data_IF_389539680554
#
_entry.id   IF_389539680554
#
_cell.length_a   1.000
_cell.length_b   1.000
_cell.length_c   1.000
_cell.angle_alpha   90.00
_cell.angle_beta   90.00
_cell.angle_gamma   90.00
#
_symmetry.space_group_name_H-M   'P 1'
#
loop_
_entity.id
_entity.type
_entity.pdbx_description
1 polymer ?
#
# COMPACT_ATOMS: atom_id res chain seq x y z
N UNK A 1 13.87 16.08 9.97
CA UNK A 1 13.03 16.51 9.35
C UNK A 1 11.86 15.98 8.28
N UNK A 2 12.60 15.83 7.07
CA UNK A 2 11.91 14.62 5.95
C UNK A 2 11.15 13.55 6.37
N UNK A 3 12.01 12.95 7.07
CA UNK A 3 11.04 11.33 7.41
C UNK A 3 9.90 11.60 8.38
N UNK A 4 9.97 13.11 9.24
CA UNK A 4 8.60 13.53 9.83
C UNK A 4 7.31 13.93 8.74
N UNK A 5 8.29 14.51 7.40
CA UNK A 5 7.32 15.69 6.53
C UNK A 5 6.33 14.06 5.70
N UNK A 6 7.75 13.06 5.53
CA UNK A 6 6.83 11.26 4.35
C UNK A 6 5.93 11.12 5.43
N UNK A 7 6.20 10.68 6.90
CA UNK A 7 5.06 9.99 7.49
C UNK A 7 3.79 11.04 7.53
N UNK A 8 4.06 12.34 7.83
CA UNK A 8 2.68 13.07 7.84
C UNK A 8 1.68 13.16 6.51
N UNK A 9 2.72 13.79 5.58
CA UNK A 9 1.82 13.37 4.17
C UNK A 9 1.00 12.36 3.76
N UNK A 10 1.81 10.90 3.86
CA UNK A 10 1.45 10.00 3.92
C UNK A 10 0.29 9.40 4.94
N UNK A 11 0.29 9.73 6.20
CA UNK A 11 -0.79 10.25 6.83
C UNK A 11 -2.05 11.00 6.51
N UNK A 12 -1.93 12.09 6.06
CA UNK A 12 -2.69 13.06 5.26
C UNK A 12 -3.31 12.56 4.53
N UNK A 13 -2.52 11.96 3.40
CA UNK A 13 -2.99 10.95 2.05
C UNK A 13 -4.43 9.89 2.53
N UNK A 14 -3.97 8.83 3.58
CA UNK A 14 -4.52 8.14 4.32
C UNK A 14 -5.80 8.04 5.01
N UNK A 15 -6.16 9.59 5.69
CA UNK A 15 -7.67 10.40 6.20
C UNK A 15 -8.07 10.73 5.07
N UNK A 16 -7.67 11.58 3.80
CA UNK A 16 -7.83 12.11 2.85
C UNK A 16 -9.07 10.72 2.60
N UNK A 17 -8.51 9.75 2.06
CA UNK A 17 -9.25 8.68 1.18
C UNK A 17 -10.60 7.66 2.01
N UNK A 18 -10.09 7.74 3.06
CA UNK A 18 -11.17 7.30 4.12
C UNK A 18 -12.22 8.12 4.43
N UNK A 19 -12.40 9.38 4.37
CA UNK A 19 -13.13 10.66 4.82
C UNK A 19 -15.33 10.32 4.94
N UNK A 20 -15.44 9.35 3.65
CA UNK A 20 -16.16 8.98 3.16
C UNK A 20 -16.39 7.46 3.37
N UNK A 21 -15.80 6.86 4.47
CA UNK A 21 -15.99 5.37 4.61
C UNK A 21 -16.53 5.25 5.98
N UNK A 22 -17.64 4.80 6.14
CA UNK A 22 -18.40 3.63 7.34
C UNK A 22 -17.53 2.67 7.86
N UNK A 23 -16.60 2.11 8.38
CA UNK A 23 -16.54 1.21 8.86
C UNK A 23 -17.69 -0.34 9.41
N UNK A 24 -18.64 0.20 9.97
CA UNK A 24 -19.67 -0.28 9.99
C UNK A 24 -20.92 -1.08 8.55
N UNK A 25 -20.76 0.09 7.96
CA UNK A 25 -21.80 -0.30 6.47
C UNK A 25 -20.47 -0.49 5.51
N UNK A 26 -19.82 -0.16 5.33
CA UNK A 26 -18.88 -0.33 3.97
C UNK A 26 -17.77 -1.29 4.17
N UNK A 27 -17.62 -1.59 5.39
CA UNK A 27 -16.30 -2.76 5.33
C UNK A 27 -16.75 -3.77 4.62
N UNK A 28 -15.37 -4.43 4.06
CA UNK A 28 -15.58 -5.37 3.14
C UNK A 28 -14.91 -6.30 3.42
N UNK A 29 -14.88 -7.98 3.92
CA UNK A 29 -14.61 -9.22 4.89
C UNK A 29 -13.45 -9.42 3.80
N UNK A 30 -12.06 -9.62 4.66
CA UNK A 30 -11.17 -9.63 4.27
C UNK A 30 -10.78 -10.63 2.68
N UNK A 31 -11.51 -12.21 3.21
CA UNK A 31 -11.91 -12.83 2.08
C UNK A 31 -12.72 -12.61 0.62
N UNK A 32 -13.26 -11.45 1.13
CA UNK A 32 -13.90 -10.25 -0.14
C UNK A 32 -12.95 -9.32 -1.10
N UNK A 33 -12.19 -9.24 -0.16
CA UNK A 33 -10.99 -8.26 -0.60
C UNK A 33 -10.62 -8.25 -1.91
N UNK A 34 -10.23 -7.55 -2.76
CA UNK A 34 -9.21 -7.54 -3.59
C UNK A 34 -7.78 -8.02 -3.70
N UNK A 35 -7.14 -8.61 -4.32
CA UNK A 35 -6.17 -9.59 -3.32
C UNK A 35 -4.67 -8.36 -3.18
N UNK A 36 -4.56 -7.06 -3.78
CA UNK A 36 -3.65 -6.06 -3.50
C UNK A 36 -4.06 -5.85 -2.36
N UNK A 37 -5.00 -5.35 -1.48
CA UNK A 37 -5.75 -5.02 -0.56
C UNK A 37 -5.71 -6.03 0.56
N UNK A 38 -5.94 -7.08 0.45
CA UNK A 38 -5.70 -8.15 1.14
C UNK A 38 -3.86 -8.11 1.73
N UNK A 39 -3.28 -8.27 0.33
CA UNK A 39 -1.88 -8.22 0.41
C UNK A 39 -1.52 -6.74 1.47
N UNK A 40 -1.96 -5.28 1.33
CA UNK A 40 -1.14 -4.39 1.66
C UNK A 40 -1.93 -4.64 3.27
N UNK A 41 -2.79 -5.38 3.64
CA UNK A 41 -3.18 -5.33 5.01
C UNK A 41 -2.01 -6.61 5.45
N UNK A 42 -1.67 -7.93 5.08
CA UNK A 42 -1.09 -8.70 5.40
C UNK A 42 0.61 -8.32 5.56
N UNK A 43 0.89 -6.96 4.68
CA UNK A 43 2.42 -6.39 4.80
C UNK A 43 2.50 -5.53 6.06
N UNK A 44 1.42 -4.91 5.99
CA UNK A 44 1.36 -4.19 7.40
C UNK A 44 1.16 -5.07 8.73
N UNK A 45 0.72 -5.72 8.85
CA UNK A 45 0.82 -7.05 9.82
C UNK A 45 2.44 -7.52 10.14
N UNK A 46 2.74 -7.64 8.91
CA UNK A 46 4.05 -8.53 8.93
C UNK A 46 5.33 -7.11 9.64
N UNK A 47 4.81 -5.74 9.00
CA UNK A 47 5.66 -4.52 9.81
C UNK A 47 5.63 -4.30 10.70
N UNK A 48 4.40 -4.46 11.56
CA UNK A 48 3.74 -4.37 12.76
C UNK A 48 4.50 -5.66 13.81
N UNK A 49 4.47 -7.00 13.82
CA UNK A 49 5.49 -7.64 14.18
C UNK A 49 6.97 -7.03 14.27
N UNK A 50 7.43 -6.56 13.05
CA UNK A 50 8.70 -6.27 13.64
C UNK A 50 8.76 -4.74 14.04
N UNK A 51 8.13 -3.88 13.86
CA UNK A 51 8.51 -2.85 14.95
C UNK A 51 7.88 -3.12 16.26
N UNK A 52 6.76 -3.91 16.54
CA UNK A 52 6.50 -4.80 17.91
C UNK A 52 8.07 -5.12 18.68
N UNK A 53 8.52 -5.56 17.71
CA UNK A 53 9.78 -6.15 18.31
C UNK A 53 11.01 -5.58 18.86
N UNK A 54 10.91 -4.20 18.63
CA UNK A 54 12.01 -3.46 18.57
C UNK A 54 11.48 -2.29 19.44
N UNK A 55 10.04 -2.18 19.71
CA UNK A 55 8.96 -1.75 20.89
C UNK A 55 9.57 -2.19 22.08
N UNK A 56 9.54 -3.56 22.28
CA UNK A 56 9.38 -4.67 23.37
C UNK A 56 10.91 -4.17 24.35
N UNK A 57 11.94 -4.04 23.36
CA UNK A 57 13.48 -3.56 23.77
C UNK A 57 13.61 -1.92 23.60
N UNK A 58 12.86 -1.06 23.60
CA UNK A 58 12.61 0.02 24.06
C UNK A 58 13.43 0.72 22.87
N UNK A 59 14.15 0.24 21.44
CA UNK A 59 14.39 0.51 20.25
C UNK A 59 13.76 1.62 19.40
N UNK A 60 13.63 2.70 20.03
CA UNK A 60 12.93 3.24 19.23
C UNK A 60 13.81 4.00 17.55
N UNK A 61 14.56 3.78 17.57
CA UNK A 61 15.30 4.37 16.39
C UNK A 61 15.26 3.49 14.75
N UNK A 62 14.70 2.23 15.13
CA UNK A 62 14.42 1.27 14.25
C UNK A 62 13.52 2.04 13.83
N UNK A 63 12.54 1.87 14.85
CA UNK A 63 10.97 2.41 14.55
C UNK A 63 10.94 3.38 13.30
N UNK A 64 11.53 4.19 13.87
CA UNK A 64 11.37 5.50 12.98
C UNK A 64 11.57 5.10 11.58
N UNK A 65 12.98 4.79 11.12
CA UNK A 65 13.76 4.20 10.13
C UNK A 65 12.54 3.71 9.20
N UNK A 66 12.14 1.89 9.83
CA UNK A 66 11.76 1.59 9.67
C UNK A 66 9.93 2.11 8.88
N UNK A 67 9.26 2.55 10.00
CA UNK A 67 7.90 3.97 9.54
C UNK A 67 8.16 4.17 8.31
N UNK A 68 9.21 5.17 7.94
CA UNK A 68 9.59 6.06 7.09
C UNK A 68 9.70 5.31 5.62
N UNK A 69 10.47 3.97 6.15
CA UNK A 69 10.59 3.50 4.41
C UNK A 69 9.56 2.54 4.12
N UNK A 70 8.74 2.14 5.10
CA UNK A 70 7.28 1.97 5.15
C UNK A 70 6.23 2.89 4.10
N UNK A 71 6.17 4.15 4.72
CA UNK A 71 5.62 5.09 4.18
C UNK A 71 5.93 5.35 2.72
N UNK A 72 7.22 5.54 2.33
CA UNK A 72 8.20 5.77 1.43
C UNK A 72 7.79 4.19 0.23
N UNK A 73 8.50 3.53 0.61
CA UNK A 73 8.71 2.34 -0.47
C UNK A 73 7.28 1.34 -0.51
N UNK A 74 6.66 0.83 0.68
CA UNK A 74 5.28 -0.08 1.00
C UNK A 74 4.08 0.80 0.29
N UNK A 75 3.53 1.85 1.00
CA UNK A 75 2.64 2.76 0.80
C UNK A 75 3.02 3.57 -0.64
N UNK A 76 3.85 4.38 -0.79
CA UNK A 76 3.87 5.78 -1.43
C UNK A 76 4.57 5.56 -2.72
N UNK A 77 5.46 4.60 -2.80
CA UNK A 77 5.96 3.78 -4.01
C UNK A 77 5.03 2.87 -4.96
N UNK A 78 4.57 2.40 -4.03
CA UNK A 78 3.73 1.01 -4.53
C UNK A 78 2.09 0.71 -4.01
N UNK A 79 1.36 0.89 -3.20
CA UNK A 79 0.25 0.38 -2.76
C UNK A 79 -0.45 1.54 -3.02
N UNK A 80 -0.23 3.24 -2.33
CA UNK A 80 -1.27 4.43 -2.52
C UNK A 80 -1.14 4.93 -3.89
N UNK A 81 -0.53 4.12 -4.81
CA UNK A 81 0.12 4.81 -6.42
C UNK A 81 -0.47 3.71 -7.01
N UNK A 82 -0.22 2.53 -6.49
CA UNK A 82 -1.83 1.69 -7.80
C UNK A 82 -3.03 2.08 -7.39
N UNK A 83 -3.43 2.57 -5.67
CA UNK A 83 -4.85 3.08 -5.91
C UNK A 83 -5.48 3.89 -6.15
N UNK A 84 -4.50 5.37 -7.05
CA UNK A 84 -5.07 6.24 -7.17
C UNK A 84 -6.06 6.49 -7.87
N UNK A 85 -5.96 5.77 -8.91
CA UNK A 85 -7.12 5.41 -10.31
C UNK A 85 -8.40 5.26 -9.74
N UNK A 86 -8.09 3.62 -9.01
CA UNK A 86 -9.29 3.45 -8.24
C UNK A 86 -10.17 3.93 -6.92
N UNK A 87 -9.37 4.90 -6.59
CA UNK A 87 -9.89 5.89 -5.49
C UNK A 87 -10.36 6.66 -6.06
N UNK A 88 -10.07 7.27 -7.60
CA UNK A 88 -10.85 8.87 -7.72
C UNK A 88 -11.70 8.91 -9.38
N UNK A 89 -11.79 7.23 -9.65
CA UNK A 89 -12.53 6.75 -11.00
C UNK A 89 -13.66 5.97 -10.72
N UNK A 90 -13.55 4.85 -9.58
CA UNK A 90 -14.77 3.92 -9.29
C UNK A 90 -15.44 4.56 -8.73
N UNK A 91 -17.05 4.20 -8.75
CA UNK A 91 -18.40 4.46 -8.10
C UNK A 91 -18.23 4.42 -6.44
N UNK A 92 -18.64 4.99 -5.70
CA UNK A 92 -18.23 5.66 -4.76
C UNK A 92 -18.78 4.10 -3.71
N UNK A 93 -19.85 3.09 -4.39
CA UNK A 93 -20.22 2.15 -2.97
C UNK A 93 -19.52 1.12 -4.32
N UNK A 94 -18.84 1.24 -4.87
CA UNK A 94 -18.08 -0.39 -5.60
C UNK A 94 -17.33 -1.07 -4.83
N UNK A 95 -17.43 -2.26 -4.93
CA UNK A 95 -16.21 -3.28 -4.34
C UNK A 95 -14.70 -2.79 -4.32
N UNK A 96 -14.21 -2.35 -5.27
CA UNK A 96 -12.89 -2.37 -6.02
C UNK A 96 -12.87 -0.88 -4.63
N UNK A 97 -13.72 -0.02 -4.71
CA UNK A 97 -13.43 1.28 -4.12
C UNK A 97 -13.88 0.85 -2.31
N UNK A 98 -14.59 0.72 -1.87
CA UNK A 98 -14.55 -0.20 -0.57
C UNK A 98 -13.53 -0.72 0.00
N UNK A 99 -13.37 -2.14 -0.49
CA UNK A 99 -11.72 -3.08 -0.71
C UNK A 99 -10.76 -1.90 -0.42
N UNK A 100 -10.43 -1.24 -0.92
CA UNK A 100 -9.14 -0.53 -0.93
C UNK A 100 -9.18 0.49 0.54
N UNK A 101 -10.53 1.05 0.55
CA UNK A 101 -10.77 2.04 1.76
C UNK A 101 -11.06 1.14 3.27
N UNK A 102 -11.32 -0.13 3.36
CA UNK A 102 -11.58 -1.22 3.79
C UNK A 102 -9.70 -1.36 4.45
N UNK A 103 -8.92 -1.66 3.56
CA UNK A 103 -7.78 -1.70 3.73
C UNK A 103 -6.60 -0.38 4.31
N UNK A 104 -7.33 1.02 3.73
CA UNK A 104 -6.66 2.10 4.37
C UNK A 104 -7.21 2.45 5.55
N UNK A 105 -8.62 2.19 6.04
CA UNK A 105 -8.92 2.61 7.11
C UNK A 105 -8.08 1.96 8.28
N UNK A 106 -8.15 0.79 8.15
CA UNK A 106 -7.19 -0.46 8.82
C UNK A 106 -5.47 0.17 9.20
N UNK A 107 -5.00 0.40 8.08
CA UNK A 107 -3.81 0.74 7.82
C UNK A 107 -3.62 2.33 8.55
N UNK A 108 -4.43 3.21 8.65
CA UNK A 108 -4.92 4.31 9.23
C UNK A 108 -4.66 3.84 10.74
N UNK A 109 -5.53 3.21 11.18
CA UNK A 109 -5.68 2.85 12.72
C UNK A 109 -4.31 2.49 13.42
N UNK A 110 -3.46 1.54 12.29
CA UNK A 110 -2.55 1.00 12.57
C UNK A 110 -1.14 2.20 12.96
N UNK A 111 -1.42 2.43 11.86
CA UNK A 111 0.11 3.76 11.98
C UNK A 111 -0.15 4.81 12.86
N UNK A 112 -1.23 5.64 13.42
CA UNK A 112 -1.28 6.05 14.40
C UNK A 112 -0.99 5.50 15.81
N UNK A 113 -1.21 4.22 15.96
CA UNK A 113 -0.79 3.46 16.81
C UNK A 113 0.86 3.28 16.78
N UNK A 114 1.30 2.79 15.81
CA UNK A 114 2.93 2.48 15.36
C UNK A 114 3.47 3.78 15.74
N UNK A 115 2.92 5.34 15.45
CA UNK A 115 3.62 6.48 15.35
C UNK A 115 3.28 7.23 16.87
N UNK A 116 2.49 6.67 17.39
CA UNK A 116 2.15 7.37 18.94
C UNK A 116 3.07 7.61 20.19
N UNK A 117 3.85 6.61 20.29
CA UNK A 117 4.90 6.80 21.59
C UNK A 117 5.84 6.90 20.97
N UNK A 118 6.49 8.43 19.40
CA UNK A 118 7.41 9.38 18.94
C UNK A 118 6.77 10.19 18.48
N UNK A 119 5.93 9.97 17.54
CA UNK A 119 5.08 11.63 17.03
C UNK A 119 3.79 11.92 17.89
N UNK A 120 3.85 11.15 19.44
CA UNK A 120 2.47 11.61 19.91
C UNK A 120 1.54 12.79 19.87
N UNK A 121 2.07 13.89 19.71
CA UNK A 121 0.98 15.25 19.18
C UNK A 121 0.68 14.90 18.22
N UNK A 122 1.13 14.77 17.14
CA UNK A 122 0.73 14.09 15.69
C UNK A 122 -0.09 13.06 15.42
N UNK A 123 -0.25 11.79 16.54
CA UNK A 123 -1.05 10.80 16.51
C UNK A 123 -2.29 11.33 17.18
N UNK A 124 -2.20 11.64 18.49
CA UNK A 124 -2.94 12.52 19.18
C UNK A 124 -4.31 13.42 18.78
N UNK A 125 -3.61 14.30 17.28
CA UNK A 125 -4.27 15.41 16.30
C UNK A 125 -4.73 14.49 15.55
N UNK A 126 -4.75 13.71 14.58
CA UNK A 126 -5.27 13.05 13.89
C UNK A 126 -6.11 11.95 14.01
N UNK A 127 -5.71 11.39 15.46
CA UNK A 127 -6.78 10.60 16.21
C UNK A 127 -8.01 11.06 16.57
N UNK A 128 -8.00 12.69 16.62
CA UNK A 128 -9.37 13.39 17.87
C UNK A 128 -9.88 13.26 15.80
N UNK A 129 -9.66 13.02 15.67
CA UNK A 129 -10.29 13.60 13.44
C UNK A 129 -11.18 12.15 13.23
N UNK A 130 -10.12 10.72 13.41
CA UNK A 130 -10.24 9.61 12.87
C UNK A 130 -11.10 8.43 13.55
N UNK A 131 -10.23 9.32 14.98
CA UNK A 131 -10.72 7.84 16.30
C UNK A 131 -11.75 8.36 16.50
N UNK A 132 -12.39 6.58 17.44
CA UNK A 132 -13.49 6.57 18.05
C UNK A 132 -13.47 6.25 19.66
N UNK A 133 -12.17 6.15 20.21
CA UNK A 133 -12.09 6.67 21.53
C UNK A 133 -11.37 7.86 22.02
N UNK A 134 -11.36 8.63 23.38
CA UNK A 134 -11.10 9.80 23.52
C UNK A 134 -9.62 10.20 23.29
N UNK A 135 -8.65 9.21 23.28
CA UNK A 135 -7.67 9.39 22.78
C UNK A 135 -6.42 8.30 22.67
N UNK A 136 -5.72 8.52 21.88
CA UNK A 136 -4.71 7.22 21.03
C UNK A 136 -4.25 6.63 22.02
N UNK A 137 -3.77 7.64 23.19
CA UNK A 137 -2.98 7.14 24.55
C UNK A 137 -3.49 5.70 24.85
N UNK A 138 -4.74 5.53 25.41
CA UNK A 138 -6.26 4.50 25.45
C UNK A 138 -5.98 3.74 24.70
N UNK A 139 -5.25 3.52 23.74
CA UNK A 139 -5.55 2.08 22.78
C UNK A 139 -4.13 1.15 23.14
N UNK A 140 -4.51 0.18 22.51
CA UNK A 140 -3.34 -1.15 22.54
C UNK A 140 -3.06 -1.52 20.69
N UNK A 141 -2.36 -1.72 20.22
CA UNK A 141 -1.80 -2.14 19.06
C UNK A 141 -2.86 -3.55 19.05
N UNK A 142 -3.66 -3.15 17.69
CA UNK A 142 -4.58 -4.29 17.55
C UNK A 142 -4.41 -5.14 16.29
N UNK A 143 -4.66 -6.41 16.59
CA UNK A 143 -4.16 -7.38 15.31
C UNK A 143 -4.86 -6.77 13.85
N UNK A 144 -3.83 -7.23 12.90
CA UNK A 144 -3.92 -6.56 10.89
C UNK A 144 -4.16 -7.85 10.70
N UNK A 145 -5.69 -8.29 10.50
CA UNK A 145 -5.42 -9.47 9.40
C UNK A 145 -4.63 -10.90 9.93
N UNK A 146 -4.54 -11.85 8.90
CA UNK A 146 -3.88 -13.08 9.11
C UNK A 146 -2.51 -13.01 8.30
N UNK A 147 -1.64 -13.35 8.65
CA UNK A 147 -0.28 -13.82 7.82
C UNK A 147 -0.53 -14.94 7.13
N UNK A 148 0.35 -14.51 5.54
CA UNK A 148 0.03 -15.02 4.28
C UNK A 148 1.29 -15.14 3.64
N UNK A 149 2.07 -15.76 3.68
CA UNK A 149 3.48 -15.85 3.03
C UNK A 149 3.58 -15.69 1.76
N UNK A 150 2.60 -16.97 1.17
CA UNK A 150 2.51 -17.00 -0.20
C UNK A 150 1.83 -15.57 -0.48
N UNK A 151 0.69 -14.95 0.02
CA UNK A 151 0.78 -13.57 -0.79
C UNK A 151 1.64 -12.59 -0.60
N UNK A 152 2.57 -12.74 0.61
CA UNK A 152 3.74 -11.51 0.51
C UNK A 152 4.87 -12.32 -0.53
N UNK A 153 5.26 -13.55 -0.76
CA UNK A 153 6.21 -13.94 -2.02
C UNK A 153 6.02 -13.71 -3.44
N UNK A 154 4.39 -13.92 -3.37
CA UNK A 154 3.85 -13.55 -5.06
C UNK A 154 3.93 -11.97 -5.08
N UNK A 155 3.82 -11.13 -4.35
CA UNK A 155 3.34 -9.77 -4.16
C UNK A 155 5.04 -9.30 -4.36
N UNK A 156 6.01 -9.58 -3.38
CA UNK A 156 7.37 -9.89 -4.04
C UNK A 156 7.89 -9.55 -5.01
N UNK A 157 7.62 -10.70 -5.60
CA UNK A 157 7.92 -10.91 -6.99
C UNK A 157 7.44 -9.80 -8.11
N UNK A 158 6.32 -10.03 -7.86
CA UNK A 158 5.33 -8.54 -8.70
C UNK A 158 5.93 -7.72 -8.49
N UNK A 159 6.24 -6.98 -7.73
CA UNK A 159 7.33 -5.52 -7.28
C UNK A 159 8.64 -5.50 -7.91
N UNK A 160 9.01 -6.65 -7.76
CA UNK A 160 10.43 -6.95 -8.19
C UNK A 160 10.46 -6.36 -9.70
N UNK A 161 9.48 -7.36 -10.69
CA UNK A 161 8.96 -7.01 -12.05
C UNK A 161 8.74 -5.47 -12.12
N UNK A 162 7.80 -5.11 -11.25
CA UNK A 162 7.26 -3.80 -11.79
C UNK A 162 8.58 -2.79 -11.60
N UNK A 163 9.48 -3.00 -10.69
CA UNK A 163 10.60 -1.98 -10.20
C UNK A 163 11.90 -2.06 -11.51
N UNK A 164 12.06 -3.01 -12.35
CA UNK A 164 12.31 -3.62 -13.18
C UNK A 164 11.71 -2.44 -14.40
N UNK A 165 10.82 -2.91 -14.77
CA UNK A 165 10.03 -2.01 -15.90
C UNK A 165 9.59 -0.76 -15.70
N UNK A 166 9.63 -0.06 -14.23
CA UNK A 166 9.62 1.04 -13.99
C UNK A 166 11.10 1.87 -14.01
N UNK A 167 11.46 1.37 -14.17
CA UNK A 167 13.05 2.33 -14.45
C UNK A 167 13.42 2.08 -15.77
N UNK A 168 13.04 1.38 -16.88
CA UNK A 168 13.18 0.83 -17.94
C UNK A 168 12.40 2.21 -18.42
N UNK A 169 11.18 2.12 -18.49
CA UNK A 169 10.17 3.60 -18.74
C UNK A 169 10.75 4.71 -18.51
N UNK A 170 11.78 4.71 -16.89
CA UNK A 170 11.95 6.44 -16.30
C UNK A 170 13.12 6.19 -17.21
N UNK A 171 13.88 5.41 -17.71
CA UNK A 171 15.14 6.18 -19.22
C UNK A 171 14.63 6.13 -20.46
N UNK A 172 13.35 5.45 -20.71
CA UNK A 172 13.09 6.48 -22.08
C UNK A 172 12.35 7.69 -21.82
N UNK A 173 11.38 7.86 -20.65
CA UNK A 173 11.06 9.41 -20.67
C UNK A 173 12.36 10.58 -20.34
N UNK A 174 13.78 9.76 -19.70
CA UNK A 174 14.59 10.86 -20.12
C UNK A 174 14.87 11.15 -21.19
N UNK A 175 15.20 10.00 -21.75
CA UNK A 175 15.26 10.13 -23.84
C UNK A 175 14.43 11.06 -24.33
N UNK A 176 13.32 11.50 -23.97
CA UNK A 176 12.30 12.07 -24.62
C UNK A 176 11.38 11.14 -25.38
N UNK A 177 11.26 9.92 -25.13
CA UNK A 177 10.81 9.01 -26.05
C UNK A 177 8.86 8.43 -25.89
N UNK A 178 9.42 8.51 -24.23
CA UNK A 178 7.68 8.80 -23.60
C UNK A 178 7.55 9.44 -22.89
N UNK A 179 6.30 10.30 -23.13
CA UNK A 179 5.89 11.29 -22.18
C UNK A 179 4.86 10.87 -20.80
N UNK A 180 4.10 10.10 -20.60
CA UNK A 180 3.70 9.86 -19.44
C UNK A 180 3.79 8.58 -19.59
N UNK A 181 4.18 7.49 -18.81
CA UNK A 181 3.45 6.08 -18.00
C UNK A 181 2.45 5.70 -18.53
N UNK A 182 1.35 6.51 -18.31
CA UNK A 182 -0.46 6.00 -18.86
C UNK A 182 -0.45 6.20 -20.16
N UNK A 183 1.10 6.87 -21.07
CA UNK A 183 0.80 6.48 -22.30
C UNK A 183 1.44 5.42 -22.65
N UNK A 184 2.46 4.41 -22.15
CA UNK A 184 2.81 3.05 -22.54
C UNK A 184 2.05 2.08 -22.50
N UNK A 185 2.36 1.33 -24.06
CA UNK A 185 2.17 0.32 -24.15
C UNK A 185 3.22 -0.78 -23.85
N UNK A 186 3.40 -1.49 -23.15
CA UNK A 186 4.29 -1.93 -22.24
C UNK A 186 4.11 -3.88 -22.62
N UNK A 187 5.15 -4.56 -24.04
CA UNK A 187 4.82 -5.96 -23.98
C UNK A 187 6.15 -6.36 -23.15
N UNK A 188 5.86 -7.72 -22.01
CA UNK A 188 6.60 -7.97 -21.28
C UNK A 188 7.05 -9.48 -22.03
N UNK A 189 7.93 -9.93 -22.03
CA UNK A 189 8.39 -11.10 -22.45
C UNK A 189 8.64 -11.56 -21.04
N UNK A 190 8.67 -12.33 -20.47
CA UNK A 190 8.74 -13.48 -19.06
C UNK A 190 8.94 -14.62 -18.78
N UNK A 191 9.60 -15.16 -18.34
CA UNK A 191 9.53 -16.48 -17.98
C UNK A 191 7.98 -17.35 -17.71
N UNK A 192 7.91 -18.40 -17.79
CA UNK A 192 6.78 -18.79 -17.87
C UNK A 192 5.90 -19.26 -16.53
N UNK A 193 6.89 -18.97 -15.32
CA UNK A 193 6.77 -18.84 -13.95
C UNK A 193 6.43 -17.58 -13.41
N UNK A 194 6.46 -16.43 -14.23
CA UNK A 194 6.56 -14.73 -13.91
C UNK A 194 5.23 -14.51 -14.86
N UNK A 195 5.25 -15.25 -16.02
CA UNK A 195 3.89 -14.98 -16.90
C UNK A 195 2.50 -15.65 -16.02
N UNK A 196 2.61 -17.02 -15.55
CA UNK A 196 1.67 -17.38 -14.94
C UNK A 196 1.59 -16.37 -13.48
N UNK A 197 1.94 -16.20 -13.00
CA UNK A 197 2.23 -15.06 -11.68
C UNK A 197 0.96 -13.83 -11.92
N UNK A 198 1.77 -13.25 -13.49
CA UNK A 198 1.08 -11.92 -13.70
C UNK A 198 -0.45 -11.89 -14.05
N UNK A 199 -0.39 -13.08 -14.85
CA UNK A 199 -1.68 -13.08 -15.35
C UNK A 199 -3.27 -13.95 -14.84
N UNK A 200 -2.23 -13.94 -13.15
CA UNK A 200 -3.35 -14.29 -12.36
C UNK A 200 -3.78 -12.89 -11.82
N UNK A 201 -3.02 -12.02 -12.15
CA UNK A 201 -3.89 -10.70 -11.31
C UNK A 201 -5.03 -9.89 -12.65
N UNK A 202 -5.07 -10.52 -13.34
CA UNK A 202 -6.12 -10.56 -14.59
C UNK A 202 -6.25 -8.83 -15.49
N UNK A 203 -7.40 -8.25 -15.17
CA UNK A 203 -7.73 -6.82 -15.61
C UNK A 203 -6.73 -6.11 -14.53
N UNK A 204 -6.61 -6.06 -13.21
CA UNK A 204 -5.76 -5.01 -12.45
C UNK A 204 -4.45 -5.37 -13.09
N UNK A 205 -3.63 -6.04 -13.94
CA UNK A 205 -2.33 -6.28 -13.80
C UNK A 205 -1.91 -4.89 -14.24
N UNK A 206 -3.16 -3.92 -15.60
CA UNK A 206 -2.31 -2.23 -15.96
C UNK A 206 -2.59 -1.44 -14.69
N UNK A 207 -3.28 -1.66 -13.54
CA UNK A 207 -3.23 -1.01 -12.46
C UNK A 207 -1.89 -0.99 -12.06
N UNK A 208 -1.61 -2.00 -11.98
CA UNK A 208 -0.25 -2.69 -11.14
C UNK A 208 0.85 -1.87 -11.88
N UNK A 209 1.00 -1.92 -13.05
CA UNK A 209 2.06 -1.46 -13.81
C UNK A 209 1.80 0.35 -14.44
N UNK A 210 0.82 0.72 -13.82
CA UNK A 210 0.24 1.88 -14.23
C UNK A 210 0.79 2.77 -15.78
N UNK A 211 -0.11 1.55 -16.74
CA UNK A 211 0.46 2.07 -18.39
C UNK A 211 -0.99 1.45 -18.96
N UNK A 212 -1.28 2.03 -20.08
CA UNK A 212 -2.60 2.03 -20.74
C UNK A 212 -3.09 0.82 -20.77
N UNK A 213 -2.01 -0.20 -21.79
CA UNK A 213 -2.18 -1.65 -22.01
C UNK A 213 -0.78 -2.47 -21.79
N UNK A 214 -0.54 -3.63 -21.22
CA UNK A 214 -0.08 -4.45 -21.24
C UNK A 214 -0.50 -6.34 -22.01
N UNK A 215 0.80 -6.16 -22.69
CA UNK A 215 0.84 -7.85 -23.32
C UNK A 215 1.78 -8.98 -22.54
N UNK A 216 1.38 -9.80 -22.24
CA UNK A 216 2.11 -10.46 -21.46
C UNK A 216 2.48 -11.55 -22.42
N UNK A 217 3.99 -12.12 -23.00
CA UNK A 217 4.71 -13.06 -23.55
C UNK A 217 5.22 -14.19 -22.89
N UNK A 218 4.99 -15.26 -22.96
CA UNK A 218 5.57 -15.90 -22.33
C UNK A 218 6.85 -16.94 -23.39
N UNK A 219 8.32 -16.57 -22.47
CA UNK A 219 9.17 -16.54 -23.31
C UNK A 219 10.20 -16.99 -22.54
N UNK A 220 11.71 -17.39 -23.13
CA UNK A 220 12.75 -17.36 -22.21
C UNK A 220 13.51 -15.99 -22.28
N UNK A 221 13.60 -15.25 -21.04
CA UNK A 221 14.39 -14.35 -20.63
C UNK A 221 16.27 -14.01 -21.21
#
# INVERSE_FOLDING_TARGET
>A
VDSYRRIRNTLRFLLANVSDFDPAADAVPFEQMLEIDRYALVRAAQFQEDILSHYKVYEFHPVVAKLQLYCSEDLGGFYLDVLKDRLYTTAPKSLARRSAQTALHQITHAMLRWMAPFLSFTAEEAWKIFGDSDSIFMETFSALGQSDDGLLAKWRRIREIRDAINKDIEALRAAGQVGASLQACVTLTVAPEDHALLASLGDDLKFVFISSTIELIAGSA
#
